data_IF_801472001560
#
_entry.id   IF_801472001560
#
_cell.length_a   1.000
_cell.length_b   1.000
_cell.length_c   1.000
_cell.angle_alpha   90.00
_cell.angle_beta   90.00
_cell.angle_gamma   90.00
#
_symmetry.space_group_name_H-M   'P 1'
#
loop_
_entity.id
_entity.type
_entity.pdbx_description
1 polymer ?
#
# COMPACT_ATOMS: atom_id res chain seq x y z
N UNK A 1 -2.15 1.37 -16.53
CA UNK A 1 -2.65 1.53 -15.23
C UNK A 1 -2.05 2.54 -14.54
N UNK A 2 -1.98 3.61 -14.97
CA UNK A 2 -1.35 4.33 -13.72
C UNK A 2 -0.96 3.88 -12.26
N UNK A 3 -0.37 3.45 -11.69
CA UNK A 3 0.14 3.34 -10.14
C UNK A 3 -0.12 5.01 -9.50
N UNK A 4 -1.48 5.18 -8.79
CA UNK A 4 -1.46 6.72 -8.05
C UNK A 4 0.26 6.51 -6.85
N UNK A 5 0.41 7.37 -6.54
CA UNK A 5 1.31 7.50 -5.91
C UNK A 5 0.73 6.79 -4.04
N UNK A 6 1.27 5.71 -3.84
CA UNK A 6 1.49 5.02 -2.51
C UNK A 6 2.11 5.21 -1.61
N UNK A 7 2.39 5.04 -0.42
CA UNK A 7 2.80 5.35 0.60
C UNK A 7 2.48 4.18 2.13
N UNK A 8 3.64 3.68 2.09
CA UNK A 8 3.86 2.48 3.25
C UNK A 8 4.00 3.35 4.64
N UNK A 9 3.37 3.70 5.75
CA UNK A 9 4.06 4.24 6.90
C UNK A 9 3.57 3.37 8.40
N UNK A 10 4.29 3.35 9.22
CA UNK A 10 3.74 2.78 10.40
C UNK A 10 3.07 3.41 11.44
N UNK A 11 2.21 2.52 11.54
CA UNK A 11 0.63 3.33 12.45
C UNK A 11 0.88 4.26 13.84
N UNK A 12 2.35 4.14 14.22
CA UNK A 12 2.92 4.97 15.51
C UNK A 12 3.74 6.33 15.18
N UNK A 13 3.67 6.30 13.29
CA UNK A 13 4.50 7.33 13.60
C UNK A 13 3.85 8.60 13.38
N UNK A 14 4.56 10.02 13.61
CA UNK A 14 3.53 11.31 14.10
C UNK A 14 3.06 11.81 12.51
N UNK A 15 3.70 11.44 11.63
CA UNK A 15 3.15 12.32 10.85
C UNK A 15 1.94 11.48 9.69
N UNK A 16 1.33 10.24 10.09
CA UNK A 16 0.82 9.21 9.88
C UNK A 16 -1.32 10.19 9.91
N UNK A 17 -0.76 10.79 11.25
CA UNK A 17 -2.34 11.58 11.09
C UNK A 17 -1.86 13.01 10.45
N UNK A 18 -1.23 13.65 10.03
CA UNK A 18 -0.93 14.72 8.79
C UNK A 18 -1.19 14.03 7.46
N UNK A 19 -0.97 12.87 6.98
CA UNK A 19 -1.55 11.98 6.09
C UNK A 19 -3.33 11.82 5.83
N UNK A 20 -3.24 11.67 7.04
CA UNK A 20 -5.19 11.54 7.10
C UNK A 20 -5.93 12.89 6.87
N UNK A 21 -5.06 13.57 7.25
CA UNK A 21 -5.99 15.28 6.94
C UNK A 21 -6.02 15.25 5.77
N UNK A 22 -4.81 15.18 4.96
CA UNK A 22 -4.61 15.57 3.89
C UNK A 22 -5.22 14.64 2.99
N UNK A 23 -6.59 13.89 3.62
CA UNK A 23 -7.49 12.63 2.68
C UNK A 23 -6.61 11.47 1.98
N UNK A 24 -5.69 11.33 2.85
CA UNK A 24 -4.95 9.67 1.89
C UNK A 24 -5.58 9.18 3.47
N UNK A 25 -6.01 7.67 2.62
CA UNK A 25 -6.75 6.61 3.05
C UNK A 25 -5.80 5.57 3.23
N UNK A 26 -6.31 4.23 4.29
CA UNK A 26 -5.47 2.95 4.15
C UNK A 26 -6.18 2.35 3.62
N UNK A 27 -5.47 1.67 2.45
CA UNK A 27 -5.67 0.59 1.22
C UNK A 27 -5.61 -1.20 1.71
N UNK A 28 -4.17 -0.92 2.66
CA UNK A 28 -4.07 -2.00 3.16
C UNK A 28 -3.10 -1.91 4.76
N UNK A 29 -2.95 -3.41 5.20
CA UNK A 29 -2.80 -2.85 6.19
C UNK A 29 -1.58 -4.47 6.59
N UNK A 30 -0.28 -4.50 6.94
CA UNK A 30 0.54 -5.41 7.40
C UNK A 30 1.15 -5.01 8.52
N UNK A 31 1.34 -6.26 9.76
CA UNK A 31 1.43 -6.73 10.97
C UNK A 31 2.73 -7.62 10.54
N UNK A 32 3.82 -6.97 11.21
CA UNK A 32 5.53 -7.51 11.48
C UNK A 32 5.10 -8.64 12.14
N UNK A 33 6.06 -9.60 12.26
CA UNK A 33 6.60 -10.21 13.28
C UNK A 33 6.57 -9.95 14.77
N UNK A 34 7.67 -8.40 15.33
CA UNK A 34 7.94 -7.77 15.30
C UNK A 34 6.65 -7.12 16.29
N UNK A 35 5.40 -7.14 15.61
CA UNK A 35 3.92 -6.77 16.78
C UNK A 35 3.67 -5.12 15.74
N UNK A 36 4.60 -4.68 14.72
CA UNK A 36 4.46 -3.44 14.10
C UNK A 36 3.26 -3.41 13.56
N UNK A 37 2.38 -2.37 12.84
CA UNK A 37 1.70 -1.74 12.44
C UNK A 37 2.16 -1.10 11.02
N UNK A 38 1.77 -1.26 9.83
CA UNK A 38 1.93 -0.68 8.66
C UNK A 38 0.54 -0.66 7.79
N UNK A 39 1.10 0.34 7.64
CA UNK A 39 -0.31 1.19 6.64
C UNK A 39 -0.07 1.23 5.47
N UNK A 40 -0.54 0.54 4.52
CA UNK A 40 -0.36 1.01 2.73
C UNK A 40 -1.33 2.78 2.51
N UNK A 41 -1.02 3.58 2.24
CA UNK A 41 -2.37 4.55 2.07
C UNK A 41 -1.95 5.04 0.32
N UNK A 42 -3.11 5.50 0.15
CA UNK A 42 -3.41 6.11 -1.42
C UNK A 42 -4.53 7.25 -1.51
N UNK A 43 -4.38 8.42 -2.33
CA UNK A 43 -5.41 9.18 -2.54
C UNK A 43 -6.59 8.99 -2.68
N UNK A 44 -6.88 7.94 -3.78
CA UNK A 44 -7.97 7.39 -4.19
C UNK A 44 -8.44 5.96 -3.57
N UNK A 45 -9.67 5.02 -3.53
CA UNK A 45 -9.86 4.47 -2.91
C UNK A 45 -10.28 3.38 -4.23
N UNK A 46 -9.08 3.11 -4.86
CA UNK A 46 -9.26 2.18 -5.94
C UNK A 46 -9.15 0.60 -5.26
N UNK A 47 -10.06 -0.34 -5.92
CA UNK A 47 -10.17 -1.95 -6.03
C UNK A 47 -8.74 -2.15 -5.74
N UNK A 48 -8.02 -3.29 -5.38
CA UNK A 48 -6.52 -3.19 -5.53
C UNK A 48 -6.93 -4.87 -6.31
N UNK A 49 -6.10 -5.05 -7.22
CA UNK A 49 -6.22 -6.70 -7.77
C UNK A 49 -4.77 -7.78 -6.61
N UNK A 50 -5.26 -8.59 -7.27
CA UNK A 50 -3.87 -9.22 -6.33
C UNK A 50 -2.66 -9.04 -7.07
N UNK A 51 -2.31 -9.06 -8.00
CA UNK A 51 -1.09 -8.63 -8.73
C UNK A 51 -1.02 -7.29 -7.93
N UNK A 52 -1.69 -6.28 -7.89
CA UNK A 52 -1.30 -4.48 -7.37
C UNK A 52 -0.94 -4.98 -5.82
N UNK A 53 -1.49 -6.08 -5.36
CA UNK A 53 -1.10 -6.76 -3.71
C UNK A 53 0.33 -6.74 -3.94
N UNK A 54 0.43 -7.83 -4.23
CA UNK A 54 2.08 -8.24 -4.67
C UNK A 54 2.69 -7.27 -4.81
N UNK A 55 2.50 -6.10 -6.13
CA UNK A 55 3.85 -5.17 -6.25
C UNK A 55 3.53 -4.00 -4.84
N UNK A 56 2.71 -3.90 -3.75
CA UNK A 56 2.49 -3.52 -2.98
C UNK A 56 3.44 -3.84 -1.51
N UNK A 57 3.36 -5.15 -1.80
CA UNK A 57 3.82 -5.40 -0.52
C UNK A 57 5.43 -5.79 -0.43
N UNK A 58 5.48 -5.72 -1.89
CA UNK A 58 7.31 -5.96 -2.38
C UNK A 58 8.09 -5.11 -1.38
N UNK A 59 7.66 -3.99 -1.35
CA UNK A 59 8.77 -2.84 -0.52
C UNK A 59 9.14 -3.31 1.01
N UNK A 60 8.03 -3.76 1.40
CA UNK A 60 8.00 -3.87 2.73
C UNK A 60 8.89 -5.54 3.11
N UNK A 61 8.77 -6.32 2.13
CA UNK A 61 10.01 -7.85 2.11
C UNK A 61 11.16 -7.12 1.95
N UNK A 62 10.82 -6.18 1.09
CA UNK A 62 13.19 -5.51 0.52
C UNK A 62 13.57 -5.36 2.16
N UNK A 63 12.77 -5.12 3.14
CA UNK A 63 13.67 -4.61 4.30
C UNK A 63 14.34 -5.58 5.06
N UNK A 64 15.39 -5.84 4.84
CA UNK A 64 16.53 -6.29 6.13
C UNK A 64 16.45 -6.06 6.86
N UNK A 65 15.43 -6.22 8.26
CA UNK A 65 15.80 -5.97 9.26
C UNK A 65 16.17 -4.85 9.83
N UNK A 66 16.83 -3.74 9.21
CA UNK A 66 17.47 -2.33 9.53
C UNK A 66 17.29 -1.63 9.07
N UNK A 67 16.04 -1.86 8.26
CA UNK A 67 15.40 -0.06 7.89
C UNK A 67 16.14 0.97 6.96
N UNK A 68 17.58 0.67 6.53
CA UNK A 68 18.57 1.76 5.81
C UNK A 68 17.61 2.17 4.68
N UNK A 69 18.07 3.49 4.78
CA UNK A 69 17.45 4.57 3.79
C UNK A 69 18.06 4.16 2.01
N UNK A 70 17.04 4.23 1.40
CA UNK A 70 17.80 3.03 0.11
C UNK A 70 16.99 3.51 -0.80
N UNK A 71 17.47 3.52 -2.55
CA UNK A 71 16.37 2.98 -3.63
C UNK A 71 16.47 1.46 -3.85
N UNK A 72 15.39 1.27 -4.24
CA UNK A 72 15.27 -0.22 -5.02
C UNK A 72 14.46 0.23 -6.27
N UNK A 73 15.37 0.01 -7.57
CA UNK A 73 15.33 0.45 -9.16
C UNK A 73 14.36 -1.37 -9.59
N UNK A 74 13.69 -1.33 -10.29
CA UNK A 74 12.99 -2.32 -10.74
C UNK A 74 12.61 -1.99 -12.34
N UNK A 75 13.86 -2.19 -13.24
CA UNK A 75 14.02 -1.19 -14.56
C UNK A 75 13.16 -2.13 -15.55
N UNK A 76 12.52 -3.62 -15.31
CA UNK A 76 11.36 -4.52 -15.91
C UNK A 76 9.88 -3.91 -16.07
N UNK A 77 9.38 -3.13 -15.05
CA UNK A 77 8.63 -2.99 -14.56
C UNK A 77 8.07 -1.18 -14.76
N UNK A 78 8.93 -0.69 -14.86
CA UNK A 78 9.44 0.81 -14.72
C UNK A 78 8.92 1.22 -13.81
N UNK A 79 9.61 1.01 -12.41
CA UNK A 79 8.91 1.69 -11.37
C UNK A 79 10.23 1.28 -10.10
N UNK A 80 10.03 1.92 -9.19
CA UNK A 80 11.44 1.83 -7.96
C UNK A 80 10.61 2.40 -6.40
N UNK A 81 11.19 1.99 -5.80
CA UNK A 81 10.88 2.05 -4.18
C UNK A 81 11.97 3.09 -3.80
N UNK A 82 11.88 4.09 -3.13
CA UNK A 82 12.91 5.25 -2.37
C UNK A 82 11.95 4.90 -0.84
N UNK A 83 13.16 4.00 -0.21
CA UNK A 83 13.21 3.73 1.43
C UNK A 83 14.08 5.61 2.24
N UNK A 84 12.94 5.69 2.99
CA UNK A 84 14.07 7.29 3.46
C UNK A 84 13.40 7.46 4.78
N UNK A 85 13.53 7.44 5.92
CA UNK A 85 13.19 8.02 7.20
C UNK A 85 12.01 6.90 7.76
N UNK A 86 12.55 5.50 7.65
CA UNK A 86 11.04 4.77 7.25
C UNK A 86 9.67 4.86 6.66
N UNK A 87 9.80 5.36 5.92
CA UNK A 87 8.52 5.42 4.96
C UNK A 87 9.23 4.65 3.38
N UNK A 88 8.18 4.43 2.85
CA UNK A 88 8.75 4.05 1.32
C UNK A 88 7.48 4.84 0.52
N UNK A 89 8.08 5.09 -0.87
CA UNK A 89 7.62 6.20 -1.53
C UNK A 89 7.48 5.14 -2.99
N UNK A 90 6.98 4.86 -3.83
CA UNK A 90 6.46 4.41 -5.34
C UNK A 90 6.85 5.40 -5.94
N UNK A 91 7.86 5.21 -7.10
CA UNK A 91 8.51 6.43 -8.17
C UNK A 91 8.12 5.68 -9.08
N UNK A 92 8.18 6.92 -10.10
CA UNK A 92 8.67 5.88 -11.77
C UNK A 92 10.22 5.69 -11.99
N UNK A 93 10.60 5.11 -12.60
CA UNK A 93 11.69 4.58 -13.16
C UNK A 93 12.51 5.83 -13.57
N UNK A 94 11.86 6.56 -14.37
CA UNK A 94 12.31 7.88 -14.34
C UNK A 94 13.05 9.15 -13.72
N UNK A 95 11.87 8.89 -12.62
CA UNK A 95 12.30 9.79 -11.22
C UNK A 95 13.46 8.90 -10.48
N UNK A 96 13.20 7.64 -10.52
CA UNK A 96 14.48 7.39 -10.03
C UNK A 96 15.84 7.41 -10.33
N UNK A 97 15.81 7.52 -11.80
CA UNK A 97 16.96 7.51 -12.69
C UNK A 97 17.40 8.90 -12.41
N UNK A 98 16.63 10.24 -12.15
CA UNK A 98 16.96 11.58 -11.96
C UNK A 98 17.35 11.32 -10.48
N UNK A 99 16.65 10.36 -9.38
CA UNK A 99 17.50 10.62 -7.94
C UNK A 99 18.64 10.18 -8.12
N UNK A 100 19.37 8.95 -9.06
CA UNK A 100 20.48 8.28 -9.09
C UNK A 100 21.67 9.53 -9.58
N UNK A 101 21.02 10.14 -10.52
CA UNK A 101 22.20 11.43 -11.03
C UNK A 101 22.07 12.38 -10.12
N UNK A 102 21.27 12.48 -8.95
CA UNK A 102 21.50 13.66 -8.27
C UNK A 102 22.82 13.37 -7.14
N UNK A 103 22.72 14.43 -6.21
CA UNK A 103 23.96 14.55 -5.26
C UNK A 103 23.08 13.88 -3.81
N UNK A 104 22.18 13.50 -3.82
CA UNK A 104 21.26 12.86 -2.98
C UNK A 104 21.70 11.33 -2.89
N UNK A 105 21.74 10.43 -4.44
CA UNK A 105 22.45 9.31 -4.07
C UNK A 105 23.70 9.22 -3.63
N UNK A 106 24.66 9.88 -3.40
CA UNK A 106 25.97 9.65 -2.28
C UNK A 106 25.54 9.10 -0.82
N UNK A 107 24.28 9.87 -0.90
CA UNK A 107 23.27 9.16 0.87
C UNK A 107 22.73 7.75 1.02
N UNK A 108 22.58 6.92 -0.18
CA UNK A 108 21.14 6.26 -0.22
C UNK A 108 22.44 4.91 -0.90
N UNK A 109 21.66 3.76 -0.33
CA UNK A 109 22.15 2.60 -1.01
C UNK A 109 21.24 1.99 -2.31
N UNK A 110 21.83 2.21 -3.58
CA UNK A 110 21.16 1.67 -4.33
C UNK A 110 21.17 0.25 -4.96
N UNK A 111 19.83 -0.33 -4.80
CA UNK A 111 19.83 -1.72 -4.89
C UNK A 111 19.19 -1.66 -6.62
N UNK A 112 19.35 -2.73 -7.15
CA UNK A 112 19.17 -3.15 -8.80
C UNK A 112 18.41 -4.48 -8.19
N UNK A 113 17.09 -4.69 -8.10
CA UNK A 113 16.65 -6.03 -8.47
C UNK A 113 15.52 -6.05 -9.89
N UNK A 114 15.01 -7.56 -10.24
CA UNK A 114 14.69 -8.18 -11.54
C UNK A 114 12.77 -8.00 -10.66
N UNK A 115 11.89 -8.22 -11.25
CA UNK A 115 10.75 -8.08 -11.31
C UNK A 115 10.43 -9.81 -10.26
N UNK A 116 11.38 -11.02 -10.82
CA UNK A 116 10.79 -11.97 -10.38
C UNK A 116 11.45 -12.37 -9.30
N UNK A 117 13.03 -12.15 -8.78
CA UNK A 117 13.05 -11.81 -7.27
C UNK A 117 12.12 -11.30 -6.64
N UNK A 118 11.86 -10.31 -6.90
CA UNK A 118 10.79 -9.26 -6.00
C UNK A 118 9.27 -10.46 -5.82
N UNK A 119 8.81 -11.22 -6.66
CA UNK A 119 7.50 -11.82 -7.04
C UNK A 119 8.06 -13.00 -6.03
N UNK A 120 9.29 -13.57 -5.86
CA UNK A 120 9.60 -14.69 -5.51
C UNK A 120 9.55 -13.92 -3.78
N UNK A 121 10.04 -13.79 -3.43
CA UNK A 121 10.35 -12.91 -1.96
C UNK A 121 8.86 -12.10 -1.21
N UNK A 122 7.77 -12.04 -2.18
CA UNK A 122 6.82 -11.66 -1.63
C UNK A 122 5.54 -12.94 -1.58
N UNK A 123 6.03 -13.74 -2.24
CA UNK A 123 5.04 -14.96 -2.41
C UNK A 123 5.96 -15.59 -1.14
N UNK A 124 7.07 -15.60 -0.77
CA UNK A 124 8.21 -16.70 0.02
C UNK A 124 7.47 -15.79 1.63
N UNK A 125 7.43 -14.67 2.01
CA UNK A 125 7.30 -13.82 2.87
C UNK A 125 6.16 -14.18 3.50
N UNK A 126 4.79 -14.52 2.91
CA UNK A 126 3.41 -15.16 3.40
C UNK A 126 2.82 -14.46 4.44
N UNK A 127 2.66 -12.60 3.42
CA UNK A 127 2.15 -11.65 4.88
C UNK A 127 0.76 -11.51 4.24
N UNK A 128 0.16 -12.23 5.34
CA UNK A 128 -1.92 -12.13 5.81
C UNK A 128 -1.86 -10.48 5.10
N UNK A 129 -2.38 -10.28 4.72
CA UNK A 129 -3.08 -8.98 4.03
C UNK A 129 -4.28 -8.71 4.33
N UNK A 130 -4.68 -8.02 5.42
CA UNK A 130 -5.88 -7.04 5.64
C UNK A 130 -6.24 -6.51 4.91
N UNK A 131 -7.25 -6.24 3.79
CA UNK A 131 -7.99 -5.51 3.36
C UNK A 131 -8.82 -4.74 4.26
N UNK A 132 -9.08 -3.49 3.81
CA UNK A 132 -9.76 -2.42 4.71
C UNK A 132 -11.23 -1.70 4.05
N UNK A 133 -12.08 -3.00 3.19
CA UNK A 133 -13.46 -2.93 2.90
C UNK A 133 -14.08 -1.82 4.47
N UNK A 134 -14.28 -0.68 3.70
CA UNK A 134 -14.62 0.30 4.27
C UNK A 134 -16.26 -0.04 5.23
N UNK A 135 -16.75 0.75 5.89
CA UNK A 135 -18.11 0.30 6.36
C UNK A 135 -18.97 0.66 5.91
N UNK A 136 -18.77 1.05 4.12
CA UNK A 136 -20.02 1.78 3.06
C UNK A 136 -20.66 -0.07 2.65
N UNK A 137 -20.35 -0.88 2.74
CA UNK A 137 -20.81 -2.10 2.71
C UNK A 137 -21.18 -2.86 3.67
N UNK A 138 -21.60 -2.36 4.84
CA UNK A 138 -22.28 -2.96 5.92
C UNK A 138 -23.23 -1.63 5.58
N UNK A 139 -23.00 -0.49 5.66
CA UNK A 139 -24.19 0.36 5.02
C UNK A 139 -24.79 -0.33 3.97
N UNK A 140 -24.44 -0.19 2.92
CA UNK A 140 -25.56 -1.13 1.85
C UNK A 140 -26.11 -1.89 2.32
N UNK A 141 -25.31 -3.14 3.10
CA UNK A 141 -25.91 -4.22 3.08
C UNK A 141 -27.39 -3.73 4.08
N UNK A 142 -27.45 -2.88 5.19
CA UNK A 142 -28.50 -2.60 5.78
C UNK A 142 -29.47 -1.67 5.52
N UNK A 143 -29.19 -0.72 4.26
CA UNK A 143 -30.18 -0.37 3.71
C UNK A 143 -30.96 -1.20 2.59
N UNK A 144 -30.54 -2.37 2.15
CA UNK A 144 -31.08 -3.41 1.38
C UNK A 144 -31.64 -4.47 2.68
N UNK A 145 -31.30 -4.58 3.69
CA UNK A 145 -32.36 -5.10 4.70
C UNK A 145 -33.70 -4.22 5.15
N UNK A 146 -33.65 -2.89 4.72
CA UNK A 146 -34.77 -2.20 5.13
C UNK A 146 -35.38 -1.81 4.11
N UNK A 147 -34.87 -2.00 2.82
CA UNK A 147 -35.76 -1.74 2.05
C UNK A 147 -37.04 -3.17 1.52
N UNK A 148 -35.97 -4.21 2.11
CA UNK A 148 -36.61 -5.76 2.12
C UNK A 148 -37.54 -5.66 3.36
N UNK A 149 -37.59 -5.29 4.04
CA UNK A 149 -38.71 -5.34 5.54
C UNK A 149 -39.87 -4.55 5.17
N UNK A 150 -39.42 -3.04 4.34
CA UNK A 150 -40.67 -1.98 4.36
C UNK A 150 -41.14 -2.87 3.10
N UNK A 151 -40.79 -3.44 2.09
CA UNK A 151 -41.42 -4.03 0.65
C UNK A 151 -42.05 -5.43 1.48
N UNK A 152 -41.98 -6.03 1.99
CA UNK A 152 -42.53 -7.07 2.67
C UNK A 152 -44.02 -6.65 3.76
N UNK A 153 -43.44 -5.60 4.36
CA UNK A 153 -44.21 -5.22 5.15
C UNK A 153 -46.17 -4.59 4.31
N UNK A 154 -45.28 -3.79 3.54
CA UNK A 154 -46.04 -2.96 2.25
C UNK A 154 -47.08 -4.91 2.23
N UNK A 155 -46.63 -5.40 1.73
CA UNK A 155 -47.39 -6.90 0.55
C UNK A 155 -47.79 -7.28 1.67
N UNK A 156 -47.40 -7.23 3.56
CA UNK A 156 -48.46 -7.99 4.23
C UNK A 156 -49.60 -7.18 4.55
N UNK A 157 -49.08 -6.02 4.36
CA UNK A 157 -50.54 -4.99 4.51
C UNK A 157 -51.87 -4.61 2.96
N UNK A 158 -51.16 -5.19 1.66
CA UNK A 158 -52.30 -4.92 0.75
C UNK A 158 -52.08 -6.14 -0.30
#
# INVERSE_FOLDING_TARGET
MYLEDYLWIQKTDSTYKEYEKKQWKPILSVKTVSGEIYYCLAKFKTPISDADKERLLAPLCLVNEEYRSGITSIPTKDLGYLWLDNKCFFLANDTVNEIKESLISNTLDINLMDAKSLEGMVQSADIKVRSYIGASIYLISSLVLALTFVGGFYIWLF
#
